data_IF_515014227147
#
_entry.id   IF_515014227147
#
_cell.length_a   1.000
_cell.length_b   1.000
_cell.length_c   1.000
_cell.angle_alpha   90.00
_cell.angle_beta   90.00
_cell.angle_gamma   90.00
#
_symmetry.space_group_name_H-M   'P 1'
#
loop_
_entity.id
_entity.type
_entity.pdbx_description
1 polymer ?
#
# COMPACT_ATOMS: atom_id res chain seq x y z
N UNK A 1 3.41 -28.07 23.91
CA UNK A 1 3.41 -28.30 22.47
C UNK A 1 3.84 -27.28 20.97
N UNK A 2 3.63 -25.97 21.65
CA UNK A 2 3.79 -24.26 20.79
C UNK A 2 4.91 -23.64 20.40
N UNK A 3 5.74 -24.24 20.73
CA UNK A 3 7.46 -23.82 20.35
C UNK A 3 7.75 -24.56 19.26
N UNK A 4 7.60 -25.66 18.73
CA UNK A 4 8.40 -25.78 17.48
C UNK A 4 7.96 -25.48 16.26
N UNK A 5 6.27 -24.62 15.98
CA UNK A 5 6.08 -23.99 14.73
C UNK A 5 7.57 -22.46 14.84
N UNK A 6 7.21 -21.95 16.05
CA UNK A 6 8.63 -20.81 15.22
C UNK A 6 9.40 -20.74 14.95
N UNK A 7 10.07 -22.19 15.39
CA UNK A 7 12.04 -22.54 14.81
C UNK A 7 11.92 -22.41 13.57
N UNK A 8 10.67 -23.66 12.92
CA UNK A 8 10.53 -23.39 11.02
C UNK A 8 10.44 -22.46 10.70
N UNK A 9 9.83 -21.63 10.98
CA UNK A 9 9.41 -20.24 10.86
C UNK A 9 11.11 -19.15 10.85
N UNK A 10 11.43 -19.44 11.50
CA UNK A 10 12.57 -18.91 11.69
C UNK A 10 13.69 -19.60 10.77
N UNK A 11 13.71 -20.80 10.71
CA UNK A 11 14.85 -21.74 9.63
C UNK A 11 14.59 -20.94 8.54
N UNK A 12 13.46 -21.05 8.06
CA UNK A 12 12.87 -20.64 6.54
C UNK A 12 13.20 -18.56 6.32
N UNK A 13 13.68 -17.76 7.23
CA UNK A 13 14.04 -17.12 7.21
C UNK A 13 15.36 -16.75 6.68
N UNK A 14 15.90 -17.65 7.40
CA UNK A 14 17.65 -17.87 7.10
C UNK A 14 17.99 -18.16 6.12
N UNK A 15 17.19 -19.23 5.27
CA UNK A 15 17.62 -19.83 4.05
C UNK A 15 17.66 -18.62 3.16
N UNK A 16 16.78 -17.60 3.04
CA UNK A 16 16.81 -17.00 1.71
C UNK A 16 16.00 -15.41 1.84
N UNK A 17 16.69 -14.92 2.92
CA UNK A 17 16.28 -13.32 3.66
C UNK A 17 15.95 -12.35 3.06
N UNK A 18 16.73 -12.16 1.16
CA UNK A 18 15.92 -11.26 0.69
C UNK A 18 14.51 -11.12 -0.37
N UNK A 19 14.31 -12.58 -0.77
CA UNK A 19 13.07 -12.79 -0.96
C UNK A 19 11.77 -12.71 -0.09
N UNK A 20 12.34 -12.75 1.42
CA UNK A 20 11.03 -12.34 2.63
C UNK A 20 11.01 -11.24 2.47
N UNK A 21 12.76 -10.20 2.28
CA UNK A 21 12.21 -8.66 2.50
C UNK A 21 11.32 -8.14 1.43
N UNK A 22 11.86 -8.51 0.21
CA UNK A 22 10.98 -8.74 -0.90
C UNK A 22 9.35 -8.29 -0.86
N UNK A 23 9.37 -9.58 -0.41
CA UNK A 23 7.94 -10.22 -0.72
C UNK A 23 6.61 -9.83 0.81
N UNK A 24 7.61 -9.14 1.63
CA UNK A 24 6.94 -8.14 3.35
C UNK A 24 6.94 -6.98 2.32
N UNK A 25 7.46 -6.52 1.65
CA UNK A 25 7.52 -4.75 1.16
C UNK A 25 6.65 -4.98 0.34
N UNK A 26 6.55 -5.84 -0.84
CA UNK A 26 5.08 -5.65 -1.62
C UNK A 26 4.24 -5.34 -1.11
N UNK A 27 3.78 -6.57 0.25
CA UNK A 27 2.53 -7.04 0.55
C UNK A 27 2.20 -5.67 1.91
N UNK A 28 3.18 -5.30 2.35
CA UNK A 28 3.09 -3.81 2.74
C UNK A 28 2.72 -2.83 2.17
N UNK A 29 3.02 -2.50 1.10
CA UNK A 29 2.67 -1.41 -0.26
C UNK A 29 1.05 -1.88 -0.40
N UNK A 30 0.71 -3.19 -0.88
CA UNK A 30 -0.76 -3.05 -1.24
C UNK A 30 -1.38 -3.42 -0.22
N UNK A 31 -1.12 -3.86 0.85
CA UNK A 31 -2.09 -3.70 2.32
C UNK A 31 -2.19 -1.63 2.43
N UNK A 32 -0.90 -0.95 2.44
CA UNK A 32 -1.77 0.13 2.23
C UNK A 32 -2.58 0.91 1.26
N UNK A 33 -2.25 0.53 -0.02
CA UNK A 33 -2.68 1.21 -1.15
C UNK A 33 -4.10 1.14 -1.51
N UNK A 34 -4.46 -0.34 -1.52
CA UNK A 34 -5.81 -1.10 -1.50
C UNK A 34 -7.05 -0.54 -0.33
N UNK A 35 -6.77 -0.60 1.05
CA UNK A 35 -7.40 0.08 2.07
C UNK A 35 -7.83 1.20 1.58
N UNK A 36 -6.38 1.96 1.06
CA UNK A 36 -6.76 3.85 1.10
C UNK A 36 -7.94 3.97 0.30
N UNK A 37 -7.53 3.25 -0.94
CA UNK A 37 -9.06 3.32 -1.83
C UNK A 37 -10.35 2.93 -1.18
N UNK A 38 -9.97 1.47 -0.50
CA UNK A 38 -11.36 1.17 -0.31
C UNK A 38 -12.29 1.75 0.90
N UNK A 39 -11.34 2.21 1.74
CA UNK A 39 -11.84 3.08 2.65
C UNK A 39 -12.11 4.29 1.88
N UNK A 40 -11.41 4.94 1.13
CA UNK A 40 -12.03 6.48 0.36
C UNK A 40 -12.68 6.47 -0.87
N UNK A 41 -13.84 5.40 -1.23
CA UNK A 41 -14.44 5.10 -1.73
C UNK A 41 -15.78 4.77 -0.78
N UNK A 42 -15.90 3.87 0.28
CA UNK A 42 -16.85 4.17 1.22
C UNK A 42 -17.61 4.99 1.61
N UNK A 43 -16.50 5.91 2.21
CA UNK A 43 -16.53 7.51 2.89
C UNK A 43 -17.51 8.13 1.50
N UNK A 44 -16.88 8.05 0.59
CA UNK A 44 -17.99 8.82 -0.43
C UNK A 44 -18.79 8.25 -1.23
N UNK A 45 -18.93 7.29 -0.98
CA UNK A 45 -20.73 6.71 -1.36
C UNK A 45 -21.03 6.69 -0.19
N UNK A 46 -20.93 6.39 1.30
CA UNK A 46 -22.10 6.73 2.53
C UNK A 46 -22.00 8.26 3.07
N UNK A 47 -21.05 9.27 2.14
CA UNK A 47 -21.09 10.78 2.54
C UNK A 47 -21.47 10.59 4.42
N UNK A 48 -20.78 9.92 5.57
CA UNK A 48 -21.06 10.40 7.01
C UNK A 48 -21.02 11.95 7.20
N UNK A 49 -21.45 12.43 8.33
CA UNK A 49 -21.00 13.64 8.67
C UNK A 49 -20.09 14.03 8.80
N UNK A 50 -19.14 15.11 8.52
CA UNK A 50 -17.97 14.86 9.02
C UNK A 50 -17.75 15.51 10.46
N UNK A 51 -16.23 15.41 11.10
CA UNK A 51 -16.21 15.34 12.05
C UNK A 51 -15.53 17.06 12.54
N UNK A 52 -15.20 17.27 11.23
CA UNK A 52 -14.59 18.32 10.87
C UNK A 52 -15.44 19.43 10.98
N UNK A 53 -14.68 21.23 11.49
CA UNK A 53 -15.94 21.92 11.50
C UNK A 53 -15.50 22.80 9.98
N UNK A 54 -16.52 22.92 9.08
CA UNK A 54 -16.76 23.67 7.93
C UNK A 54 -15.58 24.59 7.17
N UNK A 55 -15.27 25.19 8.31
CA UNK A 55 -14.02 26.43 8.31
C UNK A 55 -12.50 25.66 7.90
N UNK A 56 -12.42 24.40 8.51
CA UNK A 56 -11.22 23.49 8.26
C UNK A 56 -11.26 22.70 6.69
N UNK A 57 -12.15 22.41 6.36
CA UNK A 57 -13.22 21.99 5.43
C UNK A 57 -12.80 23.02 3.85
N UNK A 58 -13.34 24.11 4.04
CA UNK A 58 -12.86 25.68 3.24
C UNK A 58 -11.50 25.82 3.04
N UNK A 59 -10.37 26.36 4.23
CA UNK A 59 -9.17 26.40 4.22
C UNK A 59 -8.29 25.12 3.20
N UNK A 60 -8.96 23.51 3.95
CA UNK A 60 -8.23 22.58 3.10
C UNK A 60 -8.26 22.33 1.50
N UNK A 61 -9.31 22.96 0.91
CA UNK A 61 -9.98 22.91 -0.24
C UNK A 61 -9.17 24.46 -1.18
N UNK A 62 -9.56 25.28 -0.06
CA UNK A 62 -8.84 26.97 -0.67
C UNK A 62 -6.68 26.78 -1.51
N UNK A 63 -6.66 26.10 -0.35
CA UNK A 63 -4.77 25.84 -0.31
C UNK A 63 -4.68 24.13 -2.03
N UNK A 64 -5.86 23.19 -1.77
CA UNK A 64 -5.81 22.30 -2.78
C UNK A 64 -6.05 22.64 -3.98
N UNK A 65 -7.14 23.46 -4.08
CA UNK A 65 -7.45 24.80 -5.78
C UNK A 65 -6.51 24.91 -5.79
N UNK A 66 -5.42 26.01 -5.19
CA UNK A 66 -4.03 26.77 -5.58
C UNK A 66 -3.86 25.49 -6.56
N UNK A 67 -3.26 24.63 -6.15
CA UNK A 67 -2.84 23.41 -6.51
C UNK A 67 -2.95 22.92 -7.75
N UNK A 68 -4.78 22.67 -7.85
CA UNK A 68 -5.21 21.87 -8.75
C UNK A 68 -5.36 23.58 -9.78
N UNK A 69 -5.58 24.29 -9.89
CA UNK A 69 -5.16 25.30 -10.69
C UNK A 69 -4.10 25.38 -11.42
N UNK A 70 -2.94 25.28 -10.71
CA UNK A 70 -1.09 25.00 -11.72
C UNK A 70 -1.34 23.84 -12.38
N UNK A 71 -1.99 22.67 -11.69
CA UNK A 71 -2.37 21.87 -12.92
C UNK A 71 -3.23 21.38 -14.19
N UNK A 72 -4.20 22.40 -14.16
CA UNK A 72 -5.23 22.42 -14.86
C UNK A 72 -6.28 21.60 -14.14
N UNK A 73 -6.33 21.32 -12.74
CA UNK A 73 -7.63 21.17 -13.02
C UNK A 73 -8.54 21.90 -11.98
N UNK A 74 -9.87 21.58 -12.43
CA UNK A 74 -10.95 21.93 -11.98
C UNK A 74 -11.40 22.49 -10.24
N UNK A 75 -11.57 23.39 -9.90
CA UNK A 75 -11.39 23.57 -8.46
C UNK A 75 -12.39 22.82 -7.83
N UNK A 76 -12.46 21.95 -6.80
CA UNK A 76 -13.35 21.97 -6.01
C UNK A 76 -13.80 22.71 -4.88
N UNK A 77 -14.91 22.69 -4.89
CA UNK A 77 -16.28 23.73 -4.08
C UNK A 77 -15.61 23.38 -2.98
N UNK A 78 -15.86 24.82 -1.98
CA UNK A 78 -15.36 25.47 -0.46
C UNK A 78 -15.27 24.21 -0.01
N UNK A 79 -16.92 23.51 -0.27
CA UNK A 79 -17.61 22.81 1.35
C UNK A 79 -17.44 21.08 0.33
N UNK A 80 -16.80 20.92 -0.42
CA UNK A 80 -16.50 19.49 -1.04
C UNK A 80 -15.90 18.65 -0.21
N UNK A 81 -16.31 17.44 0.44
CA UNK A 81 -16.26 16.53 1.19
C UNK A 81 -14.74 15.62 0.79
N UNK A 82 -14.42 15.71 -0.42
CA UNK A 82 -13.12 15.01 -1.23
C UNK A 82 -12.19 14.64 -0.06
N UNK A 83 -11.60 16.17 -0.10
CA UNK A 83 -10.27 16.35 0.47
C UNK A 83 -10.22 15.37 2.09
N UNK A 84 -11.43 16.10 2.92
CA UNK A 84 -11.70 15.22 4.46
C UNK A 84 -11.82 13.68 4.21
N UNK A 85 -12.34 13.09 3.25
CA UNK A 85 -12.59 11.88 3.02
C UNK A 85 -10.86 11.16 2.37
N UNK A 86 -10.29 11.88 1.91
CA UNK A 86 -8.61 11.74 1.33
C UNK A 86 -7.82 11.21 2.95
N UNK A 87 -8.22 12.94 3.83
CA UNK A 87 -6.92 12.55 4.84
C UNK A 87 -8.00 11.44 5.92
N UNK A 88 -8.91 11.16 5.79
CA UNK A 88 -9.90 10.51 6.47
C UNK A 88 -9.08 9.08 6.22
N UNK A 89 -9.16 8.89 5.33
CA UNK A 89 -9.29 7.16 4.99
C UNK A 89 -7.61 7.20 5.16
N UNK A 90 -6.63 8.23 4.41
CA UNK A 90 -5.10 7.91 5.25
C UNK A 90 -4.93 7.80 6.46
N UNK A 91 -5.47 8.28 7.57
CA UNK A 91 -5.43 8.37 8.67
C UNK A 91 -5.80 7.18 9.42
N UNK A 92 -7.35 6.20 8.52
CA UNK A 92 -7.49 5.26 9.43
C UNK A 92 -6.70 4.51 8.51
N UNK A 93 -5.76 4.60 7.47
CA UNK A 93 -5.02 3.50 7.03
C UNK A 93 -3.64 3.49 8.21
N UNK A 94 -3.23 4.53 8.50
CA UNK A 94 -2.05 4.85 9.14
C UNK A 94 -2.47 4.07 10.75
N UNK A 95 -3.67 4.54 11.14
CA UNK A 95 -3.58 3.91 12.35
C UNK A 95 -3.52 2.64 12.42
N UNK A 96 -4.26 2.14 11.06
CA UNK A 96 -4.19 0.34 10.83
C UNK A 96 -3.26 0.02 10.50
N UNK A 97 -1.84 0.48 11.09
CA UNK A 97 -0.49 0.15 10.35
C UNK A 97 0.11 -0.98 11.04
N UNK A 98 -0.32 -1.29 12.88
CA UNK A 98 0.36 -2.00 13.46
C UNK A 98 -0.08 -3.55 13.00
N UNK A 99 -1.40 -3.53 12.43
CA UNK A 99 -2.34 -4.50 11.92
C UNK A 99 -2.06 -5.03 10.55
N UNK A 100 -1.66 -3.79 9.80
CA UNK A 100 -0.81 -4.48 8.58
C UNK A 100 0.29 -5.08 8.49
N UNK A 101 1.21 -4.25 9.46
CA UNK A 101 2.72 -4.89 9.85
C UNK A 101 2.38 -6.39 10.07
N UNK A 102 1.64 -7.12 10.83
CA UNK A 102 1.26 -8.30 11.17
C UNK A 102 0.56 -8.81 10.36
N UNK A 103 -0.41 -8.52 10.04
CA UNK A 103 -0.96 -8.95 8.52
C UNK A 103 0.08 -9.56 7.51
N UNK A 104 0.85 -8.41 7.28
CA UNK A 104 2.31 -8.56 6.09
C UNK A 104 2.93 -9.39 6.53
N UNK A 105 3.21 -9.61 7.67
CA UNK A 105 4.55 -10.29 8.30
C UNK A 105 4.14 -12.23 8.17
N UNK A 106 2.64 -12.22 8.71
CA UNK A 106 1.86 -14.01 8.48
C UNK A 106 2.11 -14.05 7.37
N UNK A 107 1.29 -13.09 6.47
CA UNK A 107 1.60 -13.70 4.63
C UNK A 107 2.63 -13.72 3.74
N UNK A 108 3.34 -12.97 4.06
CA UNK A 108 5.02 -13.20 3.46
C UNK A 108 5.32 -14.51 3.53
N UNK A 109 5.49 -15.58 4.24
CA UNK A 109 5.74 -16.99 3.53
C UNK A 109 4.95 -17.41 2.52
N UNK A 110 3.89 -17.07 2.62
CA UNK A 110 2.76 -17.34 1.50
C UNK A 110 2.91 -16.76 0.29
N UNK A 111 3.01 -15.20 0.35
CA UNK A 111 3.20 -14.51 -1.13
C UNK A 111 5.01 -14.78 -1.81
N UNK A 112 5.61 -14.85 -0.39
CA UNK A 112 6.94 -15.47 -1.15
C UNK A 112 7.09 -16.88 -2.06
N UNK A 113 6.39 -17.74 -1.85
CA UNK A 113 6.31 -19.10 -2.73
C UNK A 113 5.49 -18.61 -4.14
N UNK A 114 4.85 -17.92 -3.79
CA UNK A 114 3.40 -17.52 -5.30
C UNK A 114 3.96 -16.39 -5.80
N UNK A 115 4.30 -15.68 -5.61
CA UNK A 115 4.87 -14.31 -6.25
C UNK A 115 6.87 -14.42 -6.69
N UNK A 116 7.02 -14.30 -5.42
CA UNK A 116 8.70 -14.05 -5.51
C UNK A 116 9.20 -15.48 -6.23
N UNK A 117 9.36 -16.55 -6.07
CA UNK A 117 9.63 -17.39 -6.95
C UNK A 117 9.23 -17.61 -8.49
N UNK A 118 7.82 -17.55 -8.70
CA UNK A 118 7.33 -17.26 -10.45
C UNK A 118 8.21 -16.05 -10.79
N UNK A 119 8.07 -14.52 -10.54
CA UNK A 119 9.05 -13.62 -11.04
C UNK A 119 10.12 -13.46 -10.62
N UNK A 120 10.96 -14.15 -9.93
CA UNK A 120 12.50 -14.25 -9.62
C UNK A 120 13.00 -14.93 -11.21
N UNK A 121 11.88 -16.24 -11.38
CA UNK A 121 12.42 -17.03 -12.78
C UNK A 121 12.00 -16.95 -13.85
N UNK A 122 10.97 -15.84 -14.37
CA UNK A 122 10.91 -14.85 -15.18
C UNK A 122 12.18 -13.74 -15.66
N UNK A 123 12.60 -12.74 -14.70
CA UNK A 123 13.59 -11.89 -14.62
C UNK A 123 14.58 -12.56 -14.93
N UNK A 124 14.98 -13.87 -14.34
CA UNK A 124 16.11 -15.08 -14.77
C UNK A 124 16.38 -15.09 -16.38
N UNK A 125 15.05 -15.52 -16.83
CA UNK A 125 15.09 -15.89 -18.41
C UNK A 125 14.99 -14.74 -19.04
N UNK A 126 14.88 -13.35 -18.58
CA UNK A 126 14.86 -12.34 -19.22
C UNK A 126 16.43 -12.17 -19.51
N UNK A 127 17.10 -11.66 -18.58
CA UNK A 127 18.38 -11.27 -18.45
C UNK A 127 19.43 -12.44 -18.78
N UNK A 128 18.51 -13.90 -18.72
CA UNK A 128 19.77 -14.96 -20.00
C UNK A 128 19.59 -14.80 -20.97
N UNK A 129 18.46 -14.28 -21.60
CA UNK A 129 17.77 -13.98 -22.90
C UNK A 129 18.88 -12.06 -23.49
N UNK A 130 18.20 -11.70 -22.31
CA UNK A 130 19.24 -10.52 -22.68
C UNK A 130 20.76 -10.70 -22.73
N UNK A 131 21.33 -11.10 -22.43
CA UNK A 131 23.28 -11.26 -21.96
C UNK A 131 23.78 -12.26 -23.29
N UNK A 132 22.66 -13.46 -23.75
CA UNK A 132 23.02 -13.99 -24.85
C UNK A 132 22.69 -12.98 -26.28
N UNK A 133 21.91 -12.03 -26.18
CA UNK A 133 21.80 -11.09 -27.19
C UNK A 133 22.95 -10.13 -27.31
N UNK A 134 23.36 -9.88 -26.24
CA UNK A 134 24.68 -8.43 -26.40
C UNK A 134 25.47 -9.20 -25.76
N UNK A 135 25.90 -10.31 -25.73
CA UNK A 135 27.40 -11.26 -25.83
C UNK A 135 28.06 -10.38 -27.42
N UNK A 136 29.38 -10.03 -26.94
CA UNK A 136 30.10 -9.76 -27.80
C UNK A 136 30.67 -11.06 -28.52
#
# INVERSE_FOLDING_TARGET
MFARGWRTYVDRFRDRPASHITAFAVLHEITAIAPLFAVYYALSYYQPPTIFPIRVLEEGNRYINKLREYVGLEQLDPESPVLVHLATSYAIVKVAAPVRIAASLALTPWMAKWCVVPVAKTIEHLTKALRAKFKP
#
